data_IF_305378363849
#
_entry.id   IF_305378363849
#
_cell.length_a   1.000
_cell.length_b   1.000
_cell.length_c   1.000
_cell.angle_alpha   90.00
_cell.angle_beta   90.00
_cell.angle_gamma   90.00
#
_symmetry.space_group_name_H-M   'P 1'
#
loop_
_entity.id
_entity.type
_entity.pdbx_description
1 polymer ?
#
# COMPACT_ATOMS: atom_id res chain seq x y z
N UNK A 1 -5.67 27.31 20.82
CA UNK A 1 -6.05 26.89 19.79
C UNK A 1 -4.64 26.62 19.03
N UNK A 2 -3.94 26.95 18.98
CA UNK A 2 -2.34 26.82 17.60
C UNK A 2 -1.80 25.50 18.57
N UNK A 3 -1.56 24.91 19.81
CA UNK A 3 -0.86 23.71 20.08
C UNK A 3 -1.71 22.52 19.77
N UNK A 4 -3.04 22.80 20.14
CA UNK A 4 -4.11 21.70 18.58
C UNK A 4 -4.02 21.55 17.88
N UNK A 5 -4.41 22.43 17.17
CA UNK A 5 -3.64 22.44 15.85
C UNK A 5 -2.32 22.33 15.33
N UNK A 6 -1.30 22.28 15.75
CA UNK A 6 0.06 21.48 15.53
C UNK A 6 -0.55 19.85 15.91
N UNK A 7 0.11 19.84 16.89
CA UNK A 7 -0.53 18.08 17.24
C UNK A 7 -1.34 17.33 16.33
N UNK A 8 -2.82 17.97 15.70
CA UNK A 8 -3.45 17.51 14.69
C UNK A 8 -2.35 17.42 13.52
N UNK A 9 -2.19 18.57 12.94
CA UNK A 9 -0.77 18.85 12.11
C UNK A 9 -0.06 17.36 11.82
N UNK A 10 0.69 17.03 13.28
CA UNK A 10 1.95 16.28 13.13
C UNK A 10 0.95 14.89 13.43
N UNK A 11 0.05 14.40 13.75
CA UNK A 11 -0.37 13.27 13.85
C UNK A 11 -1.07 12.77 12.58
N UNK A 12 -1.99 13.79 11.70
CA UNK A 12 -2.36 13.61 9.97
C UNK A 12 -0.50 13.63 9.14
N UNK A 13 0.10 13.91 9.61
CA UNK A 13 1.47 14.21 8.94
C UNK A 13 2.31 12.71 8.76
N UNK A 14 2.10 12.00 10.06
CA UNK A 14 2.77 10.53 10.70
C UNK A 14 1.95 9.92 10.00
N UNK A 15 0.36 9.89 9.58
CA UNK A 15 -0.50 8.85 9.22
C UNK A 15 -0.26 8.97 8.24
N UNK A 16 0.48 9.89 7.43
CA UNK A 16 0.33 10.22 5.63
C UNK A 16 1.70 9.34 5.72
N UNK A 17 2.51 9.33 6.00
CA UNK A 17 3.77 9.05 6.37
C UNK A 17 4.01 7.51 6.11
N UNK A 18 3.02 6.76 7.14
CA UNK A 18 3.12 5.92 7.29
C UNK A 18 2.25 4.60 6.42
N UNK A 19 1.63 5.56 5.55
CA UNK A 19 0.75 4.86 4.49
C UNK A 19 1.51 5.04 3.12
N UNK A 20 2.47 6.32 3.18
CA UNK A 20 3.52 6.29 1.60
C UNK A 20 4.27 5.21 1.61
N UNK A 21 4.32 5.16 3.00
CA UNK A 21 6.12 3.75 3.40
C UNK A 21 5.18 2.11 3.30
N UNK A 22 4.08 2.10 3.60
CA UNK A 22 4.06 0.83 3.39
C UNK A 22 3.51 0.96 2.00
N UNK A 23 3.02 1.69 0.97
CA UNK A 23 3.24 1.03 -0.49
C UNK A 23 4.05 1.27 -1.18
N UNK A 24 5.28 1.78 -0.78
CA UNK A 24 6.57 2.04 -1.42
C UNK A 24 6.86 0.19 -1.35
N UNK A 25 7.43 0.45 0.45
CA UNK A 25 7.88 -1.07 1.23
C UNK A 25 7.04 -1.94 -0.03
N UNK A 26 5.87 -2.00 -0.50
CA UNK A 26 5.19 -3.24 -0.78
C UNK A 26 5.58 -2.98 -2.94
N UNK A 27 5.28 -1.67 -3.42
CA UNK A 27 5.31 -2.25 -4.96
C UNK A 27 7.18 -2.39 -4.71
N UNK A 28 8.05 -2.28 -3.89
CA UNK A 28 9.35 -2.49 -3.90
C UNK A 28 9.59 -3.96 -3.50
N UNK A 29 8.92 -4.71 -3.08
CA UNK A 29 8.97 -6.30 -2.23
C UNK A 29 8.14 -6.77 -3.96
N UNK A 30 7.33 -6.51 -3.93
CA UNK A 30 6.84 -7.63 -6.39
C UNK A 30 8.08 -6.80 -6.94
N UNK A 31 8.44 -5.60 -7.31
CA UNK A 31 9.45 -5.23 -8.35
C UNK A 31 10.54 -6.37 -7.73
N UNK A 32 11.09 -6.62 -7.02
CA UNK A 32 12.07 -7.48 -6.07
C UNK A 32 11.57 -9.05 -6.66
N UNK A 33 9.91 -9.38 -6.34
CA UNK A 33 10.20 -10.88 -6.46
C UNK A 33 9.39 -11.07 -8.31
N UNK A 34 9.11 -9.91 -8.56
CA UNK A 34 8.32 -10.30 -10.07
C UNK A 34 8.65 -9.38 -10.62
N UNK A 35 9.82 -8.44 -10.81
CA UNK A 35 10.37 -7.73 -11.51
C UNK A 35 9.56 -6.73 -12.22
N UNK A 36 9.48 -6.36 -13.03
CA UNK A 36 8.66 -5.25 -13.74
C UNK A 36 6.64 -4.95 -13.51
N UNK A 37 6.62 -3.87 -12.60
CA UNK A 37 5.17 -3.65 -12.20
C UNK A 37 4.33 -3.24 -13.18
N UNK A 38 3.15 -3.61 -13.84
CA UNK A 38 2.43 -2.87 -14.68
C UNK A 38 2.00 -1.48 -13.66
N UNK A 39 2.08 -0.54 -14.77
CA UNK A 39 1.33 1.26 -13.79
C UNK A 39 -0.12 1.36 -13.33
N UNK A 40 -1.08 0.06 -13.57
CA UNK A 40 -2.16 -0.41 -13.17
C UNK A 40 -2.34 -0.94 -11.56
N UNK A 41 -1.24 -1.48 -11.23
CA UNK A 41 -1.16 -2.06 -9.97
C UNK A 41 -0.29 -1.22 -9.18
N UNK A 42 0.16 -0.40 -9.51
CA UNK A 42 1.30 0.61 -9.12
C UNK A 42 -0.09 1.67 -8.25
N UNK A 43 -0.66 2.16 -9.52
CA UNK A 43 -2.11 3.56 -9.48
C UNK A 43 -3.20 2.38 -7.93
N UNK A 44 -3.58 1.34 -8.13
CA UNK A 44 -4.46 0.64 -7.24
C UNK A 44 -3.66 0.81 -6.35
N UNK A 45 -2.55 0.16 -5.61
CA UNK A 45 -1.71 0.07 -4.45
C UNK A 45 -2.03 1.45 -3.88
N UNK A 46 -1.78 2.99 -4.86
CA UNK A 46 -1.54 4.05 -4.34
C UNK A 46 -2.48 4.52 -3.79
N UNK A 47 -3.93 4.27 -4.31
CA UNK A 47 -5.59 4.24 -3.74
C UNK A 47 -5.65 4.02 -2.48
N UNK A 48 -4.76 3.07 -2.37
CA UNK A 48 -5.10 2.02 -0.40
C UNK A 48 -4.81 3.22 0.10
N UNK A 49 -5.52 3.38 0.91
CA UNK A 49 -5.64 4.29 2.56
C UNK A 49 -5.86 3.94 3.64
N UNK A 50 -6.16 1.73 3.39
CA UNK A 50 -6.36 1.65 4.74
C UNK A 50 -4.50 0.84 5.09
N UNK A 51 -3.86 1.23 5.74
CA UNK A 51 -2.64 0.41 6.01
C UNK A 51 -2.76 -0.96 6.54
N UNK A 52 -3.75 -1.51 6.99
CA UNK A 52 -4.19 -2.98 7.42
C UNK A 52 -4.38 -3.73 6.09
N UNK A 53 -4.83 -2.90 4.82
CA UNK A 53 -4.84 -3.75 3.51
C UNK A 53 -3.56 -3.40 3.61
N UNK A 54 -2.58 -2.68 3.30
CA UNK A 54 -1.09 -2.33 2.24
C UNK A 54 -0.65 -3.79 3.34
N UNK A 55 -0.56 -3.72 4.69
CA UNK A 55 0.17 -4.69 5.65
C UNK A 55 -0.10 -6.42 5.04
N UNK A 56 -0.96 -6.23 4.83
CA UNK A 56 -1.73 -7.88 3.80
C UNK A 56 -1.45 -7.80 3.06
N UNK A 57 -1.33 -7.07 2.12
CA UNK A 57 -0.72 -7.16 0.23
C UNK A 57 0.68 -7.36 0.28
N UNK A 58 1.41 -6.87 1.64
CA UNK A 58 3.23 -7.21 1.69
C UNK A 58 2.90 -8.82 1.89
N UNK A 59 2.80 -9.13 2.96
CA UNK A 59 2.58 -10.95 2.96
C UNK A 59 2.54 -11.24 1.96
N UNK A 60 1.04 -11.10 1.51
CA UNK A 60 0.47 -11.81 -0.29
C UNK A 60 2.42 -11.68 -1.01
N UNK A 61 2.20 -10.45 -1.28
CA UNK A 61 3.62 -10.24 -2.55
C UNK A 61 4.53 -10.77 -2.21
N UNK A 62 5.19 -11.37 -0.49
CA UNK A 62 5.88 -12.16 -1.09
C UNK A 62 5.75 -13.88 -0.99
N UNK A 63 4.58 -13.76 -1.17
CA UNK A 63 4.12 -15.36 -1.87
C UNK A 63 4.05 -15.76 -3.06
N UNK A 64 3.64 -14.91 -3.59
CA UNK A 64 3.06 -14.44 -5.13
C UNK A 64 4.80 -15.07 -5.52
N UNK A 65 4.47 -16.08 -6.86
CA UNK A 65 5.29 -16.04 -8.10
C UNK A 65 5.11 -15.74 -8.91
N UNK A 66 4.03 -14.72 -9.37
CA UNK A 66 3.53 -14.35 -10.78
C UNK A 66 2.85 -12.77 -10.03
N UNK A 67 2.38 -11.87 -10.86
CA UNK A 67 1.92 -10.65 -11.62
C UNK A 67 0.28 -10.99 -11.67
N UNK A 68 0.04 -12.56 -12.14
CA UNK A 68 -1.83 -12.38 -12.26
C UNK A 68 -2.06 -12.80 -10.77
N UNK A 69 -1.17 -13.64 -10.21
CA UNK A 69 -1.54 -13.92 -8.88
C UNK A 69 -1.73 -13.00 -7.54
N UNK A 70 -1.00 -12.12 -7.59
CA UNK A 70 -1.00 -11.05 -7.08
C UNK A 70 -2.29 -9.86 -7.62
N UNK A 71 -2.21 -9.94 -8.87
CA UNK A 71 -3.62 -9.05 -9.14
C UNK A 71 -4.81 -9.43 -8.65
N UNK A 72 -4.47 -10.66 -8.51
CA UNK A 72 -6.26 -11.49 -7.90
C UNK A 72 -6.08 -11.28 -6.68
N UNK A 73 -5.14 -10.93 -5.78
CA UNK A 73 -5.38 -10.86 -4.29
C UNK A 73 -5.71 -9.37 -4.16
N UNK A 74 -5.12 -8.63 -5.02
CA UNK A 74 -5.18 -6.96 -5.15
C UNK A 74 -6.87 -6.66 -4.99
N UNK A 75 -7.09 -7.35 -6.51
CA UNK A 75 -8.59 -6.84 -6.84
C UNK A 75 -10.04 -7.29 -5.43
N UNK A 76 -9.07 -8.59 -4.56
CA UNK A 76 -9.84 -9.26 -3.62
C UNK A 76 -10.14 -7.99 -2.41
N UNK A 77 -8.76 -7.17 -1.97
CA UNK A 77 -8.20 -6.09 -1.48
C UNK A 77 -8.80 -4.94 -1.82
N UNK A 78 -8.97 -4.35 -2.61
CA UNK A 78 -9.54 -3.12 -3.56
C UNK A 78 -10.80 -3.18 -4.30
N UNK A 79 -11.96 -4.42 -3.61
CA UNK A 79 -13.28 -4.19 -3.76
C UNK A 79 -13.39 -3.55 -2.51
N UNK A 80 -13.65 -2.34 -2.66
CA UNK A 80 -14.53 -1.43 -1.64
C UNK A 80 -16.03 -2.28 -2.12
N UNK A 81 -16.31 -2.97 -0.93
CA UNK A 81 -17.43 -3.00 -0.60
C UNK A 81 -18.23 -1.64 0.09
#
# INVERSE_FOLDING_TARGET
AERIGMEKGMEKGMEKGMLSEAREMLIAILKENLGIIPDSITKTINSIDKKPTLRELVVKAMKCNDIQTFEKNLSLAGCSI
#
